data_IF_758183562510
#
_entry.id   IF_758183562510
#
_cell.length_a   1.000
_cell.length_b   1.000
_cell.length_c   1.000
_cell.angle_alpha   90.00
_cell.angle_beta   90.00
_cell.angle_gamma   90.00
#
_symmetry.space_group_name_H-M   'P 1'
#
loop_
_entity.id
_entity.type
_entity.pdbx_description
1 polymer ?
#
# COMPACT_ATOMS: atom_id res chain seq x y z
N UNK A 1 2.49 2.98 12.44
CA UNK A 1 3.82 3.06 11.60
C UNK A 1 3.95 1.10 11.46
N UNK A 2 4.18 0.65 12.82
CA UNK A 2 4.20 -1.32 12.77
C UNK A 2 3.14 -1.92 12.61
N UNK A 3 2.05 -1.09 12.98
CA UNK A 3 0.55 -2.13 12.50
C UNK A 3 0.58 -2.56 10.93
N UNK A 4 0.11 -0.87 10.66
CA UNK A 4 0.39 -1.30 9.06
C UNK A 4 1.23 -1.85 8.08
N UNK A 5 2.69 -1.85 8.44
CA UNK A 5 3.16 -2.58 7.63
C UNK A 5 3.07 -3.84 8.19
N UNK A 6 2.75 -4.29 9.16
CA UNK A 6 2.23 -5.96 9.33
C UNK A 6 1.03 -6.02 8.51
N UNK A 7 -0.06 -5.16 8.18
CA UNK A 7 -0.67 -5.15 7.41
C UNK A 7 -0.74 -5.62 5.74
N UNK A 8 0.63 -5.15 5.27
CA UNK A 8 1.24 -5.01 4.00
C UNK A 8 1.55 -6.53 3.75
N UNK A 9 2.30 -6.87 4.68
CA UNK A 9 3.25 -8.48 5.11
C UNK A 9 1.82 -8.90 4.70
N UNK A 10 1.00 -9.15 5.28
CA UNK A 10 0.00 -9.90 6.01
C UNK A 10 -1.01 -9.94 4.11
N UNK A 11 -0.75 -9.09 3.43
CA UNK A 11 -1.37 -9.10 2.17
C UNK A 11 -0.80 -9.44 1.30
N UNK A 12 0.80 -9.24 1.21
CA UNK A 12 1.55 -9.90 0.26
C UNK A 12 1.55 -11.89 0.35
N UNK A 13 1.32 -11.78 1.71
CA UNK A 13 1.46 -13.71 2.18
C UNK A 13 0.13 -13.31 2.07
N UNK A 14 -0.67 -13.15 1.95
CA UNK A 14 -2.19 -13.65 1.42
C UNK A 14 -2.05 -13.88 0.11
N UNK A 15 -1.60 -13.14 -1.05
CA UNK A 15 -1.65 -13.14 -2.13
C UNK A 15 -0.85 -13.98 -2.50
N UNK A 16 0.19 -14.74 -2.00
CA UNK A 16 1.50 -15.29 -2.09
C UNK A 16 0.63 -16.75 -1.91
N UNK A 17 -0.14 -17.02 -0.67
CA UNK A 17 -1.11 -18.25 -0.75
C UNK A 17 -1.78 -18.60 -1.94
N UNK A 18 -2.77 -17.51 -1.81
CA UNK A 18 -3.76 -17.26 -3.44
C UNK A 18 -3.32 -17.74 -4.62
N UNK A 19 -2.19 -17.58 -4.62
CA UNK A 19 -1.54 -18.62 -6.03
C UNK A 19 -2.12 -20.09 -6.13
N UNK A 20 -1.70 -20.75 -4.50
CA UNK A 20 -1.71 -22.15 -4.64
C UNK A 20 -2.95 -22.50 -4.00
N UNK A 21 -4.25 -21.57 -3.56
CA UNK A 21 -5.14 -21.92 -3.36
C UNK A 21 -6.18 -21.16 -4.49
N UNK A 22 -6.61 -21.45 -5.45
CA UNK A 22 -7.51 -20.43 -6.30
C UNK A 22 -9.09 -20.42 -5.62
N UNK A 23 -9.60 -21.35 -4.97
CA UNK A 23 -10.13 -21.49 -4.03
C UNK A 23 -10.77 -20.01 -3.01
N UNK A 24 -9.51 -19.80 -2.35
CA UNK A 24 -9.55 -18.53 -1.12
C UNK A 24 -9.38 -16.88 -2.42
N UNK A 25 -9.51 -17.35 -3.75
CA UNK A 25 -9.89 -16.54 -4.77
C UNK A 25 -10.82 -16.47 -5.06
N UNK A 26 -12.41 -17.40 -4.38
CA UNK A 26 -13.70 -17.08 -4.68
C UNK A 26 -14.42 -16.25 -4.19
N UNK A 27 -15.97 -15.91 -4.75
CA UNK A 27 -16.87 -14.67 -4.16
C UNK A 27 -16.64 -14.10 -2.97
N UNK A 28 -17.39 -14.33 -1.88
CA UNK A 28 -17.48 -13.01 -0.78
C UNK A 28 -16.08 -12.79 -0.49
N UNK A 29 -14.89 -13.97 -0.15
CA UNK A 29 -14.05 -13.73 0.24
C UNK A 29 -12.54 -12.83 0.12
N UNK A 30 -12.76 -12.82 -1.61
CA UNK A 30 -11.95 -11.79 -2.26
C UNK A 30 -12.41 -10.45 -2.49
N UNK A 31 -13.83 -10.27 -1.95
CA UNK A 31 -14.39 -8.49 -1.46
C UNK A 31 -13.78 -8.38 -0.46
N UNK A 32 -14.28 -9.45 0.59
CA UNK A 32 -13.87 -8.90 1.63
C UNK A 32 -12.34 -8.82 2.15
N UNK A 33 -11.16 -9.74 1.59
CA UNK A 33 -9.78 -9.48 1.20
C UNK A 33 -9.29 -8.05 0.50
N UNK A 34 -10.10 -7.40 -0.35
CA UNK A 34 -9.92 -6.44 -1.15
C UNK A 34 -10.68 -4.99 -0.16
N UNK A 35 -11.64 -5.06 0.45
CA UNK A 35 -12.02 -4.07 1.09
C UNK A 35 -11.37 -3.70 2.56
N UNK A 36 -10.96 -4.78 3.03
CA UNK A 36 -9.63 -4.66 4.50
C UNK A 36 -8.74 -4.56 3.59
N UNK A 37 -8.04 -4.50 1.89
CA UNK A 37 -6.74 -3.90 1.66
C UNK A 37 -7.01 -2.45 1.38
N UNK A 38 -8.19 -2.09 1.19
CA UNK A 38 -8.28 -0.09 1.26
C UNK A 38 -8.45 0.13 2.47
N UNK A 39 -8.72 -0.39 3.35
CA UNK A 39 -8.47 0.48 4.39
C UNK A 39 -7.32 0.32 4.85
N UNK A 40 -6.54 -1.13 4.87
CA UNK A 40 -5.17 -0.84 5.58
C UNK A 40 -4.14 0.13 4.35
N UNK A 41 -4.71 -0.10 3.40
CA UNK A 41 -3.47 0.77 2.61
C UNK A 41 -3.85 2.07 2.62
N UNK A 42 -4.61 2.88 2.41
CA UNK A 42 -5.65 4.21 2.53
C UNK A 42 -4.63 4.75 3.92
N UNK A 43 -5.00 4.05 4.87
CA UNK A 43 -4.02 4.34 5.99
C UNK A 43 -2.90 4.51 6.24
N UNK A 44 -2.24 3.41 5.36
CA UNK A 44 -0.73 3.38 5.18
C UNK A 44 -0.14 4.81 4.76
N UNK A 45 -1.09 5.03 3.17
CA UNK A 45 -0.92 5.99 2.28
C UNK A 45 -1.01 7.39 2.95
N UNK A 46 -1.77 7.64 4.06
CA UNK A 46 -1.94 8.26 4.74
C UNK A 46 -0.43 9.02 5.65
N UNK A 47 -0.47 7.58 6.72
CA UNK A 47 0.85 8.01 7.49
C UNK A 47 1.90 8.44 6.47
N UNK A 48 2.14 7.83 5.54
CA UNK A 48 3.58 7.73 4.89
C UNK A 48 3.36 9.22 4.17
N UNK A 49 2.18 9.76 3.42
CA UNK A 49 1.89 11.14 3.21
C UNK A 49 2.20 12.09 4.61
N UNK A 50 2.22 11.76 5.68
CA UNK A 50 2.45 12.50 6.80
C UNK A 50 4.09 12.28 7.09
N UNK A 51 4.56 11.36 7.11
CA UNK A 51 6.38 11.18 6.94
C UNK A 51 6.75 12.02 6.30
N UNK A 52 6.50 12.05 5.15
CA UNK A 52 7.17 12.60 4.02
C UNK A 52 7.32 14.21 4.13
N UNK A 53 6.10 14.53 4.45
CA UNK A 53 6.18 15.91 4.82
C UNK A 53 6.98 16.31 6.02
N UNK A 54 6.91 15.67 6.80
CA UNK A 54 7.82 15.30 8.26
C UNK A 54 9.45 15.39 7.91
N UNK A 55 9.90 15.15 6.49
CA UNK A 55 11.48 15.51 6.21
C UNK A 55 11.50 16.43 5.33
N UNK A 56 10.60 17.47 5.15
CA UNK A 56 10.90 18.59 4.90
C UNK A 56 11.36 19.43 5.55
N UNK A 57 12.96 19.25 5.72
CA UNK A 57 13.73 20.36 6.54
C UNK A 57 13.88 21.73 5.57
N UNK A 58 13.36 22.59 6.41
CA UNK A 58 13.62 24.23 5.81
C UNK A 58 15.18 24.45 5.47
N UNK A 59 16.06 24.37 4.74
CA UNK A 59 17.38 24.94 4.68
C UNK A 59 18.26 24.12 4.10
N UNK A 60 17.81 22.78 4.25
CA UNK A 60 18.65 21.21 3.49
C UNK A 60 17.83 21.35 1.87
N UNK A 61 17.74 22.16 1.09
CA UNK A 61 16.64 22.11 0.30
C UNK A 61 17.98 22.02 -0.92
N UNK A 62 17.95 20.93 -1.94
CA UNK A 62 18.85 20.77 -2.48
C UNK A 62 20.10 20.25 -2.42
N UNK A 63 20.56 19.76 -1.21
CA UNK A 63 21.47 18.73 -0.82
C UNK A 63 21.53 17.27 -1.51
N UNK A 64 22.25 17.03 -1.85
CA UNK A 64 22.19 15.28 -2.32
C UNK A 64 21.45 14.14 -1.26
N UNK A 65 21.45 14.47 -0.16
CA UNK A 65 21.04 14.00 1.15
C UNK A 65 19.21 14.29 0.86
N UNK A 66 18.79 15.31 0.33
CA UNK A 66 17.58 15.66 0.63
C UNK A 66 16.70 15.25 -0.94
N UNK A 67 17.43 15.19 -2.37
CA UNK A 67 17.21 14.46 -3.22
C UNK A 67 16.87 12.82 -3.43
N UNK A 68 17.56 12.55 -2.22
CA UNK A 68 17.32 11.00 -2.43
C UNK A 68 15.98 10.81 -1.12
N UNK A 69 15.81 11.52 0.02
CA UNK A 69 15.09 11.05 0.45
C UNK A 69 13.81 11.25 -0.27
N UNK A 70 13.36 12.33 -1.13
CA UNK A 70 12.17 13.05 -2.35
C UNK A 70 12.39 11.53 -2.94
N UNK A 71 13.15 11.05 -3.37
CA UNK A 71 13.37 9.49 -4.57
C UNK A 71 12.82 8.87 -3.73
N UNK A 72 13.29 7.94 -2.50
CA UNK A 72 12.41 7.36 -1.48
C UNK A 72 11.18 7.53 -1.02
N UNK A 73 11.02 8.34 -0.77
CA UNK A 73 9.19 9.31 -0.03
C UNK A 73 8.68 8.87 -1.78
N UNK A 74 8.75 9.52 -2.94
CA UNK A 74 8.27 9.09 -3.88
C UNK A 74 7.67 7.94 -4.46
N UNK A 75 9.13 6.76 -3.81
CA UNK A 75 9.07 5.11 -3.99
C UNK A 75 7.59 4.49 -3.32
N UNK A 76 7.94 5.19 -2.31
CA UNK A 76 6.72 4.44 -0.93
C UNK A 76 5.30 5.02 -1.21
N UNK A 77 4.77 6.09 -2.42
CA UNK A 77 3.66 6.39 -2.37
C UNK A 77 3.28 6.02 -3.47
N UNK A 78 4.31 5.92 -4.26
CA UNK A 78 3.70 4.94 -5.61
C UNK A 78 3.36 3.34 -5.31
N UNK A 79 4.13 2.60 -4.31
CA UNK A 79 3.96 1.86 -3.57
C UNK A 79 2.55 1.14 -3.39
N UNK A 80 2.33 2.39 -2.66
CA UNK A 80 1.29 2.25 -1.72
C UNK A 80 0.01 2.48 -2.26
N UNK A 81 -0.16 3.75 -3.71
CA UNK A 81 -1.24 3.71 -4.74
C UNK A 81 -1.46 2.37 -5.59
N UNK A 82 -0.06 1.64 -5.74
CA UNK A 82 -0.17 0.63 -6.75
C UNK A 82 -1.76 -0.68 -5.77
N UNK A 83 -0.74 -0.55 -4.76
CA UNK A 83 -1.72 -2.07 -3.73
C UNK A 83 -2.98 -1.16 -3.11
N UNK A 84 -3.18 -0.03 -3.72
CA UNK A 84 -4.64 0.40 -3.32
C UNK A 84 -5.38 0.30 -4.26
N UNK A 85 -4.87 0.76 -5.73
CA UNK A 85 -5.33 0.24 -6.81
C UNK A 85 -5.60 -0.87 -7.01
N UNK A 86 -5.10 -2.17 -7.07
CA UNK A 86 -5.34 -3.30 -7.02
C UNK A 86 -5.96 -3.58 -5.75
N UNK A 87 -6.23 -3.32 -4.90
CA UNK A 87 -7.41 -3.59 -3.76
C UNK A 87 -8.91 -3.27 -4.38
N UNK A 88 -9.03 -1.70 -4.58
CA UNK A 88 -10.06 -1.10 -5.73
C UNK A 88 -10.52 -2.10 -6.46
N UNK A 89 -9.35 -2.64 -7.85
CA UNK A 89 -9.60 -3.14 -8.61
C UNK A 89 -9.86 -4.76 -8.09
N UNK A 90 -9.55 -5.26 -7.19
CA UNK A 90 -10.11 -6.36 -6.72
C UNK A 90 -11.81 -6.55 -6.38
N UNK A 91 -12.02 -5.23 -5.65
CA UNK A 91 -13.39 -5.42 -5.67
C UNK A 91 -14.47 -4.85 -6.47
N UNK A 92 -14.07 -4.22 -7.50
CA UNK A 92 -14.46 -3.69 -8.57
C UNK A 92 -14.88 -4.29 -10.18
N UNK A 93 -13.29 -5.52 -9.96
CA UNK A 93 -13.02 -5.89 -11.32
C UNK A 93 -13.86 -6.97 -11.33
N UNK A 94 -14.53 -7.51 -10.42
CA UNK A 94 -14.95 -8.84 -10.08
C UNK A 94 -16.48 -9.18 -10.69
N UNK A 95 -17.35 -8.72 -11.29
CA UNK A 95 -18.37 -8.64 -12.00
C UNK A 95 -18.35 -8.82 -13.71
N UNK A 96 -18.21 -10.27 -13.77
CA UNK A 96 -18.63 -11.07 -14.28
C UNK A 96 -18.04 -12.41 -14.64
#
# INVERSE_FOLDING_TARGET
GSFCMMGLFGLIGYSLISLFFPSMMTGMASMVAGAVGILIFSGLTAYDTQRIKAFYRPGQEGSAEDSKLVIQGALILYLDFINLFLSVLRVFGRRR
#
